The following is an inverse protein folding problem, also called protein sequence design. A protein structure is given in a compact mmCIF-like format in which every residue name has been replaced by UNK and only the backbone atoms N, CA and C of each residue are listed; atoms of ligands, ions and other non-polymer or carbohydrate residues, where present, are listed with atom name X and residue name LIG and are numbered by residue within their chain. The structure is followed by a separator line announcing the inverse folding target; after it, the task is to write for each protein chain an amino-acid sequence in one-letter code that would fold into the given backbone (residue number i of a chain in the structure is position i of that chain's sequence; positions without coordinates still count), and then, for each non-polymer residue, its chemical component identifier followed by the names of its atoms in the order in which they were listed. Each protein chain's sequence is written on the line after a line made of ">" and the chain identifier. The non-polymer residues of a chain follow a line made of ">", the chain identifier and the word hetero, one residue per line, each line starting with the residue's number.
data_IF_420269056516
#
_entry.id   IF_420269056516
#
_cell.length_a   1.000
_cell.length_b   1.000
_cell.length_c   1.000
_cell.angle_alpha   90.00
_cell.angle_beta   90.00
_cell.angle_gamma   90.00
#
_symmetry.space_group_name_H-M   'P 1'
#
loop_
_entity.id
_entity.type
_entity.pdbx_description
1 polymer ?
#
# COMPACT_ATOMS: atom_id res chain seq x y z
N UNK A 1 -7.13 -9.60 29.54
CA UNK A 1 -5.64 -8.43 28.69
C UNK A 1 -6.77 -8.83 27.50
N UNK A 2 -6.77 -7.49 26.56
CA UNK A 2 -7.41 -7.50 24.98
C UNK A 2 -6.26 -8.60 24.40
N UNK A 3 -6.66 -9.27 23.60
CA UNK A 3 -6.08 -10.50 22.60
C UNK A 3 -6.31 -9.87 21.45
N UNK A 4 -4.77 -9.21 21.09
CA UNK A 4 -5.27 -8.30 20.06
C UNK A 4 -5.85 -9.57 19.21
N UNK A 5 -6.09 -8.88 17.97
CA UNK A 5 -7.38 -9.52 17.46
C UNK A 5 -6.52 -10.34 16.21
N UNK A 6 -6.54 -11.29 16.36
CA UNK A 6 -6.04 -12.06 15.14
C UNK A 6 -6.33 -11.37 13.89
N UNK A 7 -5.66 -10.84 13.01
CA UNK A 7 -5.60 -9.56 12.15
C UNK A 7 -6.54 -10.41 10.81
N UNK A 8 -7.34 -10.31 10.83
CA UNK A 8 -8.19 -10.35 9.42
C UNK A 8 -7.85 -9.53 8.57
N UNK A 9 -6.93 -10.42 7.84
CA UNK A 9 -6.48 -10.20 6.70
C UNK A 9 -7.64 -8.77 5.81
N UNK A 10 -7.47 -7.35 5.54
CA UNK A 10 -8.77 -6.90 4.61
C UNK A 10 -8.08 -7.68 3.05
N UNK A 11 -8.90 -8.46 2.69
CA UNK A 11 -8.24 -9.10 1.45
C UNK A 11 -8.70 -7.88 0.21
N UNK A 12 -9.65 -7.36 0.23
CA UNK A 12 -9.75 -5.69 -0.52
C UNK A 12 -8.50 -4.57 -0.61
N UNK A 13 -8.44 -4.54 0.85
CA UNK A 13 -7.43 -3.47 1.17
C UNK A 13 -5.84 -4.13 0.73
N UNK A 14 -5.59 -5.37 1.07
CA UNK A 14 -4.70 -6.03 0.12
C UNK A 14 -4.23 -5.55 -1.21
N UNK A 15 -5.62 -6.28 -1.76
CA UNK A 15 -5.92 -6.06 -3.34
C UNK A 15 -5.25 -4.38 -4.29
N UNK A 16 -6.18 -3.95 -3.20
CA UNK A 16 -5.52 -1.72 -3.66
C UNK A 16 -4.53 -1.52 -3.54
N UNK A 17 -3.87 -2.37 -2.24
CA UNK A 17 -2.20 -2.11 -2.19
C UNK A 17 -0.99 -2.86 -3.45
N UNK A 18 -2.22 -4.06 -4.00
CA UNK A 18 -1.56 -4.52 -5.32
C UNK A 18 -1.48 -4.08 -6.52
N UNK A 19 -2.59 -3.24 -6.58
CA UNK A 19 -2.91 -1.99 -7.42
C UNK A 19 -1.96 -0.89 -7.43
N UNK A 20 -1.88 -0.36 -6.58
CA UNK A 20 -0.80 0.18 -6.18
C UNK A 20 0.71 0.11 -6.47
N UNK A 21 0.78 -0.76 -5.96
CA UNK A 21 2.45 -1.21 -6.27
C UNK A 21 2.89 -1.67 -7.66
N UNK A 22 1.66 -2.27 -8.36
CA UNK A 22 1.96 -2.58 -10.00
C UNK A 22 2.16 -1.16 -10.62
N UNK A 23 1.07 0.10 -9.60
CA UNK A 23 1.18 1.69 -10.11
C UNK A 23 2.89 1.79 -10.87
N UNK A 24 3.15 1.41 -8.76
CA UNK A 24 4.43 2.46 -8.83
C UNK A 24 5.80 1.60 -9.41
N UNK A 25 5.32 0.34 -9.67
CA UNK A 25 6.17 -0.26 -10.35
C UNK A 25 6.90 0.35 -12.01
N UNK A 26 5.38 0.45 -12.27
CA UNK A 26 5.59 1.12 -13.76
C UNK A 26 5.83 2.40 -13.35
N UNK A 27 5.83 3.02 -13.00
CA UNK A 27 6.42 4.79 -12.50
C UNK A 27 7.22 4.90 -13.01
N UNK A 28 8.16 3.70 -11.89
CA UNK A 28 9.67 3.75 -11.30
C UNK A 28 10.35 2.60 -12.38
N UNK A 29 10.08 1.83 -13.26
CA UNK A 29 10.42 1.20 -13.80
C UNK A 29 11.38 -0.16 -12.97
N UNK A 30 11.68 -0.18 -11.39
CA UNK A 30 11.95 -0.82 -10.65
C UNK A 30 10.34 -2.43 -10.35
N UNK A 31 11.07 -3.25 -10.73
CA UNK A 31 11.03 -4.97 -11.16
C UNK A 31 9.19 -4.83 -9.25
N UNK A 32 8.46 -4.83 -9.22
CA UNK A 32 7.41 -5.06 -8.04
C UNK A 32 8.32 -5.74 -7.00
N UNK A 33 8.37 -7.19 -7.35
CA UNK A 33 8.84 -7.99 -6.53
C UNK A 33 10.29 -7.21 -5.17
N UNK A 34 11.13 -6.44 -6.28
CA UNK A 34 12.01 -5.70 -5.28
C UNK A 34 11.13 -4.71 -4.37
N UNK A 35 10.34 -3.86 -4.56
CA UNK A 35 9.88 -3.14 -4.06
C UNK A 35 9.05 -3.85 -2.70
N UNK A 36 8.28 -4.81 -3.40
CA UNK A 36 7.22 -5.49 -1.76
C UNK A 36 7.01 -6.80 -2.30
N UNK A 37 6.91 -7.41 -1.34
CA UNK A 37 6.56 -9.27 -1.42
C UNK A 37 4.79 -8.91 -1.22
N UNK A 38 4.03 -10.31 -1.65
CA UNK A 38 2.78 -10.07 -1.16
C UNK A 38 2.23 -10.55 0.25
N UNK A 39 3.21 -10.79 0.70
CA UNK A 39 3.37 -11.40 2.51
C UNK A 39 3.20 -9.31 2.61
N UNK A 40 4.00 -9.04 2.23
CA UNK A 40 4.25 -7.58 2.89
C UNK A 40 3.07 -6.16 2.61
N UNK A 41 2.60 -6.49 1.76
CA UNK A 41 1.13 -6.44 1.37
C UNK A 41 0.11 -7.01 2.31
N UNK A 42 -0.07 -8.17 2.36
CA UNK A 42 -1.40 -8.53 3.41
C UNK A 42 -1.01 -8.16 4.87
N UNK A 43 0.04 -8.07 5.27
CA UNK A 43 0.54 -7.52 6.86
C UNK A 43 0.34 -6.05 6.65
N UNK A 44 0.67 -4.84 5.75
CA UNK A 44 0.14 -3.46 5.60
C UNK A 44 -1.21 -3.76 5.80
N UNK A 45 -2.41 -4.58 4.89
CA UNK A 45 -3.49 -4.54 5.10
C UNK A 45 -3.74 -5.17 6.32
N UNK A 46 -3.26 -5.40 7.33
CA UNK A 46 -3.99 -6.20 8.43
C UNK A 46 -3.47 -5.04 9.38
N UNK A 47 -2.65 -3.87 8.86
CA UNK A 47 -1.66 -3.13 10.06
C UNK A 47 -0.48 -3.54 10.65
N UNK A 48 0.05 -4.54 10.29
CA UNK A 48 1.31 -3.87 10.42
C UNK A 48 2.47 -3.26 9.37
N UNK A 49 3.31 -2.53 10.39
CA UNK A 49 4.30 -1.29 9.35
C UNK A 49 5.69 -1.65 9.79
N UNK A 50 5.83 -2.80 10.35
CA UNK A 50 7.31 -3.33 11.09
C UNK A 50 7.75 -3.84 9.95
N UNK A 51 8.10 -3.76 8.53
CA UNK A 51 8.17 -4.32 7.30
C UNK A 51 9.21 -3.42 7.11
N UNK A 52 9.96 -4.82 5.62
CA UNK A 52 11.07 -3.89 5.21
C UNK A 52 10.89 -2.86 4.11
N UNK A 53 9.60 -2.60 3.29
CA UNK A 53 8.65 -1.98 2.53
C UNK A 53 9.12 -0.45 3.36
N UNK A 54 8.86 -0.80 4.40
CA UNK A 54 8.95 0.67 5.54
C UNK A 54 10.22 1.43 5.67
N UNK A 55 10.81 0.89 5.36
CA UNK A 55 12.23 1.20 5.18
C UNK A 55 13.14 1.60 4.31
N UNK A 56 14.34 2.84 4.41
CA UNK A 56 15.05 2.93 3.39
C UNK A 56 14.30 3.70 1.96
N UNK A 57 14.58 3.25 0.71
CA UNK A 57 14.28 3.29 -0.49
C UNK A 57 13.24 3.25 -0.74
N UNK A 58 12.58 1.96 -0.34
CA UNK A 58 10.97 1.04 -0.54
C UNK A 58 10.30 2.05 0.29
N UNK A 59 10.54 2.41 1.14
CA UNK A 59 9.31 3.46 1.92
C UNK A 59 9.16 4.87 1.17
N UNK A 60 10.74 5.34 0.43
CA UNK A 60 10.00 6.36 -0.14
C UNK A 60 9.52 6.17 -1.81
N UNK A 61 9.69 5.27 -2.10
CA UNK A 61 8.80 4.71 -3.40
C UNK A 61 7.45 4.49 -3.31
N UNK A 62 7.13 3.66 -2.38
CA UNK A 62 5.70 3.07 -2.28
C UNK A 62 5.30 3.06 -0.95
N UNK A 63 6.33 3.14 0.30
CA UNK A 63 5.89 2.51 1.53
C UNK A 63 5.26 3.72 2.26
N UNK A 64 5.48 4.95 1.36
CA UNK A 64 4.78 6.40 2.11
C UNK A 64 3.22 6.18 1.63
N UNK A 65 3.12 6.00 0.42
CA UNK A 65 1.42 6.07 -0.28
C UNK A 65 1.07 4.86 0.37
N UNK A 66 1.30 4.12 0.45
CA UNK A 66 0.88 2.42 0.69
C UNK A 66 0.40 2.71 2.31
N UNK A 67 0.89 3.41 2.78
CA UNK A 67 0.57 3.85 4.12
C UNK A 67 -0.65 4.78 4.13
N UNK A 68 -0.18 5.70 3.32
CA UNK A 68 -2.08 6.97 3.48
C UNK A 68 -2.40 6.22 2.49
N UNK A 69 -2.76 5.38 2.07
CA UNK A 69 -3.78 4.09 1.27
C UNK A 69 -4.61 3.64 2.46
N UNK A 70 -3.59 2.93 3.62
CA UNK A 70 -4.20 2.44 4.69
C UNK A 70 -5.16 3.27 5.25
N UNK A 71 -4.68 3.96 5.87
CA UNK A 71 -5.07 5.25 6.37
C UNK A 71 -6.37 5.98 5.92
N UNK A 72 -6.60 5.87 4.93
CA UNK A 72 -7.72 6.40 3.93
C UNK A 72 -7.22 8.08 3.63
N UNK A 73 -6.03 8.52 3.45
CA UNK A 73 -5.68 9.44 3.15
C UNK A 73 -5.28 9.91 1.19
N UNK A 74 -5.61 8.56 0.83
CA UNK A 74 -5.18 8.70 -0.83
C UNK A 74 -6.03 7.91 -0.87
N UNK A 75 -6.57 8.05 -2.98
CA UNK A 75 -7.81 7.19 -3.64
C UNK A 75 -6.52 7.27 -4.52
N UNK A 76 -7.23 5.94 -5.11
CA UNK A 76 -6.77 5.07 -6.47
C UNK A 76 -7.74 5.54 -7.42
N UNK A 77 -7.06 6.35 -8.67
CA UNK A 77 -7.92 6.72 -9.86
C UNK A 77 -6.69 5.73 -11.21
N UNK A 78 -8.14 5.93 -12.50
CA UNK A 78 -7.51 5.87 -13.74
C UNK A 78 -7.39 6.90 -14.31
N UNK A 79 -5.99 7.03 -15.13
CA UNK A 79 -5.55 8.21 -15.77
C UNK A 79 -5.46 7.09 -17.31
N UNK A 80 -5.88 7.49 -17.75
CA UNK A 80 -6.37 6.26 -19.58
C UNK A 80 -6.08 4.83 -18.89
N UNK A 81 -4.59 4.31 -19.08
CA UNK A 81 -4.27 2.89 -19.11
C UNK A 81 -3.58 2.91 -17.57
N UNK A 82 -3.19 3.86 -17.15
CA UNK A 82 -2.62 3.94 -15.91
C UNK A 82 -3.13 4.00 -15.00
N UNK A 83 -2.78 3.85 -13.53
CA UNK A 83 -3.30 3.95 -12.09
C UNK A 83 -2.81 5.05 -11.66
N UNK A 84 -3.26 6.30 -10.89
CA UNK A 84 -2.52 6.85 -9.74
C UNK A 84 -3.13 6.89 -8.66
N UNK A 85 -2.51 7.70 -8.19
CA UNK A 85 -2.99 8.66 -6.70
C UNK A 85 -3.50 9.38 -6.52
N UNK A 86 -4.61 9.83 -5.55
CA UNK A 86 -5.02 11.40 -4.96
C UNK A 86 -5.17 11.40 -3.97
N UNK A 87 -4.91 12.83 -3.21
CA UNK A 87 -5.20 12.42 -1.79
C UNK A 87 -6.83 12.89 -1.78
N UNK A 88 -6.92 12.10 -0.73
CA UNK A 88 -9.02 12.30 -0.02
C UNK A 88 -8.55 13.52 0.99
N UNK A 89 -9.65 14.58 0.77
CA UNK A 89 -9.76 14.76 2.02
C UNK A 89 -10.84 14.21 2.36
N UNK A 90 -10.79 13.84 3.68
CA UNK A 90 -11.56 13.85 4.66
C UNK A 90 -12.51 14.35 5.34
N UNK A 91 -13.53 14.99 4.74
CA UNK A 91 -14.09 16.26 5.69
C UNK A 91 -15.07 15.21 6.68
N UNK A 92 -14.40 15.50 8.10
CA UNK A 92 -14.93 14.94 9.37
C UNK A 92 -16.34 15.15 9.58
#
# INVERSE_FOLDING_TARGET
>A
APVADRQNVNSALADLLRVLLKATSEKTGVAAKLIASSSDLDAMASGDFDLAVMKGWRFEVFGEEAQKLCKGKIGLSTQGKRVISFPIETDK
#
